data_IF_812896055259
#
_entry.id   IF_812896055259
#
_cell.length_a   1.000
_cell.length_b   1.000
_cell.length_c   1.000
_cell.angle_alpha   90.00
_cell.angle_beta   90.00
_cell.angle_gamma   90.00
#
_symmetry.space_group_name_H-M   'P 1'
#
loop_
_entity.id
_entity.type
_entity.pdbx_description
1 polymer ?
#
# COMPACT_ATOMS: atom_id res chain seq x y z
N UNK A 1 -65.86 -1.41 6.43
CA UNK A 1 -65.97 -0.27 5.83
C UNK A 1 -64.77 -0.49 4.93
N UNK A 2 -64.36 -0.29 3.65
CA UNK A 2 -62.83 -0.08 3.00
C UNK A 2 -61.99 0.61 3.48
N UNK A 3 -62.55 1.89 4.50
CA UNK A 3 -61.98 2.32 5.67
C UNK A 3 -60.61 1.44 6.95
N UNK A 4 -61.86 0.99 7.00
CA UNK A 4 -61.05 -0.16 7.90
C UNK A 4 -60.04 -1.33 7.54
N UNK A 5 -60.07 -1.48 5.88
CA UNK A 5 -59.14 -2.40 5.44
C UNK A 5 -57.91 -1.39 5.43
N UNK A 6 -58.04 -0.41 4.67
CA UNK A 6 -56.59 0.60 4.48
C UNK A 6 -55.92 0.93 5.88
N UNK A 7 -56.54 1.02 7.07
CA UNK A 7 -56.14 1.62 8.23
C UNK A 7 -55.18 0.39 8.62
N UNK A 8 -55.68 -0.72 8.83
CA UNK A 8 -55.32 -1.99 8.58
C UNK A 8 -53.73 -2.56 8.05
N UNK A 9 -53.87 -2.38 6.45
CA UNK A 9 -52.77 -2.40 5.69
C UNK A 9 -51.68 -1.31 6.76
N UNK A 10 -51.95 -0.16 6.46
CA UNK A 10 -51.27 1.23 7.19
C UNK A 10 -50.36 0.43 8.30
N UNK A 11 -51.49 -0.13 9.38
CA UNK A 11 -50.94 -0.42 10.78
C UNK A 11 -49.58 -1.52 9.98
N UNK A 12 -49.86 -2.43 9.66
CA UNK A 12 -49.02 -3.66 8.90
C UNK A 12 -47.77 -2.95 8.07
N UNK A 13 -48.22 -1.98 7.43
CA UNK A 13 -47.06 -1.80 6.98
C UNK A 13 -45.78 -0.64 7.77
N UNK A 14 -46.58 -0.38 8.65
CA UNK A 14 -45.66 0.85 9.82
C UNK A 14 -45.52 -0.50 10.53
N UNK A 15 -45.70 -1.35 10.63
CA UNK A 15 -44.79 -2.37 11.87
C UNK A 15 -43.69 -3.32 10.90
N UNK A 16 -43.53 -3.62 9.93
CA UNK A 16 -42.24 -4.08 8.99
C UNK A 16 -41.22 -3.15 8.96
N UNK A 17 -41.35 -1.76 9.09
CA UNK A 17 -39.85 -0.86 9.03
C UNK A 17 -39.30 -0.98 10.21
N UNK A 18 -39.54 -2.27 11.02
CA UNK A 18 -37.97 -2.53 11.82
C UNK A 18 -37.02 -2.34 11.03
N UNK A 19 -36.50 -1.92 10.96
CA UNK A 19 -35.02 -2.42 9.69
C UNK A 19 -34.19 -3.21 10.46
N UNK A 20 -34.16 -4.18 10.74
CA UNK A 20 -33.40 -5.03 11.61
C UNK A 20 -31.47 -4.25 11.25
N UNK A 21 -31.57 -4.28 12.28
CA UNK A 21 -29.92 -3.85 12.33
C UNK A 21 -29.13 -5.39 11.82
N UNK A 22 -28.52 -5.01 10.92
CA UNK A 22 -27.81 -6.77 10.47
C UNK A 22 -26.72 -6.21 11.02
N UNK A 23 -26.45 -6.64 12.24
CA UNK A 23 -25.08 -6.60 12.89
C UNK A 23 -24.59 -8.16 12.52
N UNK A 24 -23.43 -7.80 11.74
CA UNK A 24 -22.87 -9.32 10.98
C UNK A 24 -21.82 -10.00 12.03
N UNK A 25 -22.75 -11.06 12.40
CA UNK A 25 -22.56 -11.71 13.68
C UNK A 25 -22.10 -12.83 12.95
N UNK A 26 -20.01 -12.88 12.29
CA UNK A 26 -19.47 -13.97 11.76
C UNK A 26 -18.30 -14.55 12.88
N UNK A 27 -18.74 -15.54 13.65
CA UNK A 27 -18.43 -16.53 14.96
C UNK A 27 -16.66 -16.77 14.57
N UNK A 28 -16.85 -16.78 12.87
CA UNK A 28 -15.31 -17.59 12.33
C UNK A 28 -14.68 -16.70 12.30
N UNK A 29 -14.90 -15.48 11.55
CA UNK A 29 -14.52 -14.70 11.13
C UNK A 29 -13.53 -13.67 12.18
N UNK A 30 -12.11 -13.47 11.95
CA UNK A 30 -11.11 -12.39 12.65
C UNK A 30 -11.55 -11.65 11.61
N UNK A 31 -11.95 -10.39 12.10
CA UNK A 31 -11.94 -9.02 11.88
C UNK A 31 -10.73 -8.65 12.05
N UNK A 32 -9.71 -7.68 10.89
CA UNK A 32 -8.59 -6.96 11.34
C UNK A 32 -8.61 -6.40 13.00
N UNK A 33 -9.53 -5.48 13.04
CA UNK A 33 -9.38 -5.09 14.63
C UNK A 33 -9.54 -6.21 15.64
N UNK A 34 -10.03 -7.34 15.74
CA UNK A 34 -9.86 -8.29 16.55
C UNK A 34 -8.37 -9.00 16.34
N UNK A 35 -7.68 -8.96 15.34
CA UNK A 35 -6.41 -9.43 15.11
C UNK A 35 -5.14 -8.62 16.07
N UNK A 36 -6.00 -7.17 15.55
CA UNK A 36 -5.02 -5.97 16.11
C UNK A 36 -5.36 -6.35 17.66
N UNK A 37 -5.53 -6.37 18.10
CA UNK A 37 -6.06 -6.83 20.03
C UNK A 37 -5.05 -7.66 20.38
N UNK A 38 -4.39 -7.95 19.77
CA UNK A 38 -2.86 -8.86 20.09
C UNK A 38 -1.46 -8.60 19.74
N UNK A 39 -0.62 -8.97 20.18
CA UNK A 39 0.57 -8.80 19.57
C UNK A 39 1.02 -9.65 18.28
N UNK A 40 0.90 -11.03 18.89
CA UNK A 40 0.75 -11.88 17.56
C UNK A 40 -0.29 -11.71 16.24
N UNK A 41 -1.01 -11.14 16.40
CA UNK A 41 -2.37 -10.96 15.64
C UNK A 41 -2.22 -9.64 14.36
N UNK A 42 -1.49 -8.39 15.41
CA UNK A 42 -1.18 -7.65 14.77
C UNK A 42 0.54 -7.40 13.83
N UNK A 43 1.54 -8.74 14.73
CA UNK A 43 2.45 -8.89 13.84
C UNK A 43 1.53 -9.99 12.10
N UNK A 44 0.64 -10.50 12.56
CA UNK A 44 -0.05 -11.02 10.96
C UNK A 44 -0.36 -9.81 9.91
N UNK A 45 -0.88 -9.06 10.19
CA UNK A 45 -1.23 -7.76 9.93
C UNK A 45 0.12 -6.97 8.97
N UNK A 46 1.50 -6.80 10.06
CA UNK A 46 2.47 -6.33 9.51
C UNK A 46 3.06 -7.05 8.33
N UNK A 47 2.74 -8.66 8.51
CA UNK A 47 3.24 -9.80 7.66
C UNK A 47 2.58 -9.43 5.84
N UNK A 48 1.46 -8.82 6.42
CA UNK A 48 0.42 -8.47 5.10
C UNK A 48 0.78 -7.94 3.92
N UNK A 49 1.54 -6.63 5.00
CA UNK A 49 2.37 -5.13 4.49
C UNK A 49 3.56 -5.86 3.85
N UNK A 50 4.26 -6.78 3.72
CA UNK A 50 5.37 -8.06 2.61
C UNK A 50 5.05 -8.66 1.84
N UNK A 51 3.42 -9.36 1.75
CA UNK A 51 3.04 -10.29 1.11
C UNK A 51 3.21 -9.48 -0.37
N UNK A 52 2.65 -7.97 -0.54
CA UNK A 52 2.46 -7.63 -2.20
C UNK A 52 3.98 -7.59 -2.67
N UNK A 53 4.73 -6.91 -1.70
CA UNK A 53 5.97 -7.05 -2.23
C UNK A 53 7.08 -8.52 -2.92
N UNK A 54 6.66 -9.66 -1.44
CA UNK A 54 7.55 -10.64 -2.10
C UNK A 54 6.69 -11.34 -3.59
N UNK A 55 5.37 -11.01 -3.88
CA UNK A 55 4.46 -11.61 -4.57
C UNK A 55 4.75 -10.79 -6.27
N UNK A 56 5.08 -9.54 -6.02
CA UNK A 56 5.27 -8.67 -7.28
C UNK A 56 6.51 -8.09 -7.87
N UNK A 57 7.26 -8.31 -6.51
CA UNK A 57 8.98 -8.23 -6.77
C UNK A 57 9.98 -9.10 -7.16
N UNK A 58 9.62 -9.97 -6.18
CA UNK A 58 10.70 -11.29 -6.18
C UNK A 58 9.81 -12.66 -6.77
N UNK A 59 8.57 -12.46 -6.77
CA UNK A 59 7.87 -13.77 -7.40
C UNK A 59 7.28 -14.37 -8.72
N UNK A 60 7.72 -13.04 -9.48
CA UNK A 60 7.35 -12.75 -10.84
C UNK A 60 8.09 -11.82 -11.72
N UNK A 61 8.32 -12.30 -13.11
CA UNK A 61 9.24 -12.19 -13.78
C UNK A 61 8.92 -10.54 -14.37
N UNK A 62 7.56 -10.04 -13.90
CA UNK A 62 6.49 -8.77 -13.94
C UNK A 62 7.38 -7.84 -13.71
N UNK A 63 7.83 -7.59 -12.45
CA UNK A 63 9.00 -6.29 -12.20
C UNK A 63 10.19 -6.17 -12.82
N UNK A 64 11.19 -7.52 -13.08
CA UNK A 64 11.76 -7.04 -13.96
C UNK A 64 11.91 -6.62 -15.43
N UNK A 65 10.85 -6.99 -15.94
CA UNK A 65 10.32 -6.87 -17.33
C UNK A 65 9.80 -5.22 -17.54
N UNK A 66 9.62 -4.54 -16.23
CA UNK A 66 8.90 -3.25 -16.67
C UNK A 66 9.87 -1.82 -15.97
N UNK A 67 11.38 -2.40 -14.68
CA UNK A 67 12.56 -2.29 -14.81
C UNK A 67 13.93 -1.89 -15.59
N UNK A 68 14.00 -3.36 -15.92
CA UNK A 68 15.46 -4.00 -16.59
C UNK A 68 15.02 -4.54 -18.13
N UNK A 69 13.76 -4.50 -18.52
CA UNK A 69 13.20 -4.62 -20.03
C UNK A 69 13.86 -3.34 -20.48
N UNK A 70 14.15 -3.37 -22.04
CA UNK A 70 14.52 -2.36 -22.88
C UNK A 70 15.81 -1.02 -22.45
N UNK A 71 16.36 -1.89 -21.30
CA UNK A 71 17.71 -1.03 -21.20
C UNK A 71 18.88 -1.61 -22.05
N UNK A 72 20.25 -0.99 -21.92
CA UNK A 72 21.39 -1.37 -22.70
C UNK A 72 21.75 -2.57 -21.91
N UNK A 73 21.49 -2.88 -20.96
CA UNK A 73 21.74 -4.27 -20.18
C UNK A 73 20.81 -5.49 -20.32
N UNK A 74 19.97 -5.78 -20.71
CA UNK A 74 18.89 -6.57 -20.53
C UNK A 74 18.08 -7.00 -21.83
N UNK A 75 18.11 -7.85 -22.97
CA UNK A 75 17.62 -8.30 -23.84
C UNK A 75 16.88 -9.68 -23.94
N UNK A 76 16.11 -9.69 -24.31
CA UNK A 76 14.80 -10.93 -24.98
C UNK A 76 15.92 -11.85 -25.29
N UNK A 77 15.58 -13.14 -25.31
CA UNK A 77 16.23 -14.43 -26.51
C UNK A 77 15.15 -14.43 -27.84
N UNK A 78 15.28 -13.93 -28.94
CA UNK A 78 14.69 -14.09 -29.93
C UNK A 78 14.40 -15.30 -30.55
N UNK A 79 12.88 -15.09 -30.93
CA UNK A 79 11.54 -16.18 -30.97
C UNK A 79 11.08 -16.47 -29.97
N UNK A 80 11.38 -15.77 -29.20
CA UNK A 80 9.99 -16.35 -27.99
C UNK A 80 8.73 -15.58 -27.93
N UNK A 81 7.78 -16.42 -28.89
CA UNK A 81 6.31 -15.29 -28.80
C UNK A 81 5.62 -15.14 -27.23
N UNK A 82 6.06 -14.80 -26.84
CA UNK A 82 5.51 -13.96 -25.09
C UNK A 82 5.29 -12.60 -24.99
N UNK A 83 4.47 -12.35 -24.32
CA UNK A 83 4.49 -11.08 -24.23
C UNK A 83 5.09 -10.35 -23.61
N UNK A 84 6.09 -11.05 -23.25
CA UNK A 84 7.71 -10.05 -22.69
C UNK A 84 8.07 -9.45 -23.54
N UNK A 85 8.05 -10.40 -24.60
CA UNK A 85 9.33 -9.63 -26.03
C UNK A 85 8.62 -8.48 -26.17
N UNK A 86 7.08 -7.93 -26.01
CA UNK A 86 6.92 -6.77 -26.58
C UNK A 86 7.45 -5.01 -25.34
N UNK A 87 7.76 -5.40 -24.64
CA UNK A 87 8.17 -4.79 -23.09
C UNK A 87 9.87 -4.57 -23.71
N UNK A 88 10.78 -5.48 -24.35
CA UNK A 88 12.30 -5.73 -24.91
C UNK A 88 12.33 -4.62 -26.01
N UNK A 89 10.99 -4.40 -27.09
CA UNK A 89 11.02 -3.75 -28.39
C UNK A 89 11.28 -2.45 -28.27
N UNK A 90 11.60 -1.25 -27.11
CA UNK A 90 11.81 0.07 -27.24
C UNK A 90 9.94 0.36 -27.45
N UNK A 91 9.21 -0.02 -26.29
CA UNK A 91 7.92 -0.31 -26.26
C UNK A 91 6.84 -0.38 -27.02
N UNK A 92 7.84 -1.04 -28.74
CA UNK A 92 6.79 -1.06 -29.82
C UNK A 92 5.78 -1.88 -29.44
N UNK A 93 4.10 -1.72 -29.56
CA UNK A 93 2.89 -2.43 -28.83
C UNK A 93 2.63 -2.78 -27.55
N UNK A 94 3.42 -1.72 -26.90
CA UNK A 94 2.56 -1.83 -25.12
C UNK A 94 1.65 -1.53 -25.09
N UNK A 95 0.89 -1.94 -24.22
CA UNK A 95 -0.21 -1.09 -24.29
C UNK A 95 -0.66 -0.93 -22.63
N UNK A 96 -1.31 0.39 -22.35
CA UNK A 96 -1.58 0.20 -20.54
C UNK A 96 -2.30 -0.59 -20.10
N UNK A 97 -2.85 -1.68 -20.86
CA UNK A 97 -3.41 -2.67 -20.28
C UNK A 97 -3.07 -3.85 -20.48
N UNK A 98 -1.60 -4.07 -20.41
CA UNK A 98 -0.78 -5.51 -20.19
C UNK A 98 -1.36 -5.63 -19.06
N UNK A 99 -1.24 -7.56 -18.53
CA UNK A 99 -1.01 -8.33 -17.48
C UNK A 99 0.15 -7.78 -16.58
N UNK A 100 1.18 -7.40 -17.16
CA UNK A 100 2.12 -7.07 -16.65
C UNK A 100 2.23 -5.55 -15.56
N UNK A 101 1.82 -4.49 -16.31
CA UNK A 101 1.47 -3.24 -15.77
C UNK A 101 0.42 -3.35 -14.67
N UNK A 102 -1.08 -3.83 -14.59
CA UNK A 102 -2.58 -4.46 -13.92
C UNK A 102 -1.62 -4.88 -13.20
N UNK A 103 -0.80 -6.23 -13.35
CA UNK A 103 -0.39 -6.67 -12.17
C UNK A 103 0.38 -6.32 -10.70
N UNK A 104 1.26 -5.35 -11.46
CA UNK A 104 1.79 -4.17 -10.43
C UNK A 104 1.71 -3.16 -9.76
N UNK A 105 0.45 -2.51 -10.83
CA UNK A 105 -0.59 -1.42 -10.55
C UNK A 105 -1.37 -1.97 -9.13
N UNK A 106 -1.99 -3.56 -9.34
CA UNK A 106 -3.26 -4.12 -8.58
C UNK A 106 -2.02 -4.01 -7.03
N UNK A 107 -0.85 -4.92 -7.24
CA UNK A 107 0.33 -5.15 -6.11
C UNK A 107 0.43 -4.15 -5.50
N UNK A 108 0.68 -3.13 -6.21
CA UNK A 108 0.97 -1.61 -5.01
C UNK A 108 -0.37 -0.60 -4.77
N UNK A 109 -1.38 -1.41 -5.00
CA UNK A 109 -2.60 -0.92 -3.95
C UNK A 109 -3.12 -2.17 -2.87
N UNK A 110 -3.08 -3.21 -2.74
CA UNK A 110 -2.66 -4.11 -2.62
C UNK A 110 -1.77 -4.20 -1.24
N UNK A 111 -0.42 -3.65 -1.39
CA UNK A 111 0.63 -3.15 -0.23
C UNK A 111 0.10 -1.91 0.31
N UNK A 112 -0.26 -0.86 -0.24
CA UNK A 112 -0.49 0.34 0.36
C UNK A 112 -2.00 -0.23 1.17
N UNK A 113 -3.15 -0.60 0.77
CA UNK A 113 -3.89 -0.62 1.46
C UNK A 113 -3.59 -2.19 2.83
N UNK A 114 -2.99 -3.32 2.79
CA UNK A 114 -2.57 -3.60 3.79
C UNK A 114 -1.72 -2.72 4.97
N UNK A 115 -0.80 -1.46 4.55
CA UNK A 115 0.22 -1.10 5.03
C UNK A 115 -0.77 0.17 6.09
N UNK A 116 -1.89 0.78 5.14
CA UNK A 116 -3.04 1.83 5.74
C UNK A 116 -3.72 1.24 6.71
N UNK A 117 -4.10 0.23 6.42
CA UNK A 117 -5.04 -1.03 7.61
C UNK A 117 -4.10 -1.34 9.08
N UNK A 118 -2.81 -1.72 8.90
CA UNK A 118 -1.89 -2.06 9.65
C UNK A 118 -1.46 -0.68 10.95
N UNK A 119 -0.96 0.42 9.85
CA UNK A 119 -0.70 1.59 10.70
C UNK A 119 -1.97 2.27 11.43
N UNK A 120 -2.91 2.06 10.41
CA UNK A 120 -4.73 2.74 11.29
C UNK A 120 -4.51 1.94 12.87
N UNK A 121 -4.32 0.88 12.80
CA UNK A 121 -4.76 -0.20 14.17
C UNK A 121 -3.23 -0.03 14.94
N UNK A 122 -2.42 0.34 14.70
CA UNK A 122 -1.14 0.07 15.60
C UNK A 122 -1.28 0.09 17.07
N UNK A 123 -2.10 1.23 17.38
CA UNK A 123 -2.07 1.53 18.71
C UNK A 123 -3.33 0.49 19.63
N UNK A 124 -3.46 -0.23 18.99
CA UNK A 124 -4.67 -0.96 19.30
C UNK A 124 -3.67 -2.09 20.07
N UNK A 125 -2.96 -3.01 19.97
CA UNK A 125 -1.84 -4.06 20.17
C UNK A 125 -1.26 -3.85 21.98
N UNK A 126 -1.51 -4.40 22.58
CA UNK A 126 -1.02 -4.18 24.27
C UNK A 126 1.11 -4.04 24.54
N UNK A 127 1.45 -3.61 23.33
CA UNK A 127 2.72 -3.37 23.72
C UNK A 127 2.97 -2.20 24.84
N UNK A 128 4.18 -2.46 25.70
CA UNK A 128 4.57 -2.25 26.56
C UNK A 128 5.17 -1.14 26.43
N UNK A 129 5.80 -0.65 25.41
CA UNK A 129 6.35 0.26 24.99
C UNK A 129 6.05 1.64 24.24
N UNK A 130 6.64 2.63 24.11
CA UNK A 130 6.20 3.28 22.54
C UNK A 130 6.95 2.70 21.46
N UNK A 131 8.09 2.78 21.83
CA UNK A 131 9.17 2.02 21.33
C UNK A 131 8.85 0.89 20.29
N UNK A 132 8.28 -0.17 21.31
CA UNK A 132 7.97 -1.59 20.56
C UNK A 132 7.30 -1.22 19.80
N UNK A 133 5.73 -0.05 19.86
CA UNK A 133 4.46 0.09 19.52
C UNK A 133 5.21 0.68 17.87
N UNK A 134 6.32 1.87 17.87
CA UNK A 134 6.19 2.55 16.84
C UNK A 134 7.26 1.76 16.21
N UNK A 135 8.02 0.93 16.61
CA UNK A 135 9.16 -0.13 15.85
C UNK A 135 8.31 -0.74 14.56
N UNK A 136 6.93 -1.21 14.77
CA UNK A 136 6.23 -2.04 14.19
C UNK A 136 5.76 -1.23 13.11
N UNK A 137 4.96 -0.09 13.61
CA UNK A 137 4.22 0.86 12.88
C UNK A 137 5.59 1.92 11.64
N UNK A 138 6.72 1.74 11.79
CA UNK A 138 7.62 1.74 11.24
C UNK A 138 8.31 1.00 10.16
N UNK A 139 7.66 -0.44 10.23
CA UNK A 139 7.61 -1.52 9.42
C UNK A 139 6.60 -1.07 7.98
N UNK A 140 5.48 -0.44 8.92
CA UNK A 140 4.03 -0.35 7.38
C UNK A 140 4.49 0.59 7.07
N UNK A 141 5.02 1.78 7.71
CA UNK A 141 5.25 3.00 6.96
C UNK A 141 6.42 2.83 6.17
N UNK A 142 7.47 1.92 6.13
CA UNK A 142 8.73 1.75 5.33
C UNK A 142 7.97 1.29 4.40
N UNK A 143 7.35 -0.02 4.18
CA UNK A 143 6.62 -0.79 3.15
C UNK A 143 5.70 0.46 2.22
N UNK A 144 5.01 0.92 3.15
CA UNK A 144 3.85 1.93 2.27
C UNK A 144 4.60 3.16 1.57
N UNK A 145 5.74 3.99 1.69
CA UNK A 145 6.88 4.79 1.26
C UNK A 145 7.24 4.15 -0.25
N UNK A 146 7.74 2.79 0.26
CA UNK A 146 8.63 2.14 -1.02
C UNK A 146 7.50 1.52 -2.32
N UNK A 147 6.19 1.27 -1.70
CA UNK A 147 5.30 1.35 -2.97
C UNK A 147 4.56 2.46 -3.42
N UNK A 148 4.32 3.54 -2.86
CA UNK A 148 4.61 4.76 -3.62
C UNK A 148 5.90 5.33 -3.99
N UNK A 149 7.19 5.23 -3.86
CA UNK A 149 8.12 5.06 -4.64
C UNK A 149 8.03 4.74 -5.32
N UNK A 150 7.87 3.29 -5.67
CA UNK A 150 8.02 2.53 -6.93
C UNK A 150 6.74 3.10 -8.39
N UNK A 151 5.71 3.29 -7.29
CA UNK A 151 4.28 3.56 -8.23
C UNK A 151 4.36 4.64 -8.73
N UNK A 152 4.97 5.84 -8.54
CA UNK A 152 5.28 7.00 -8.97
C UNK A 152 6.65 6.98 -9.56
N UNK A 153 7.65 6.67 -9.95
CA UNK A 153 8.39 6.09 -10.46
C UNK A 153 7.99 5.49 -11.97
N UNK A 154 7.06 4.71 -11.89
CA UNK A 154 6.61 3.75 -12.92
C UNK A 154 5.29 4.73 -14.02
N UNK A 155 4.66 4.87 -12.97
CA UNK A 155 3.43 5.92 -13.29
C UNK A 155 3.51 7.15 -12.99
N UNK A 156 4.23 7.81 -12.48
CA UNK A 156 4.28 9.30 -12.54
C UNK A 156 3.38 9.56 -11.76
N UNK A 157 1.81 10.54 -11.76
CA UNK A 157 0.74 11.11 -10.73
C UNK A 157 0.06 9.58 -10.76
N UNK A 158 -0.18 9.31 -9.79
CA UNK A 158 -1.17 8.07 -8.90
C UNK A 158 -2.12 8.48 -8.23
N UNK A 159 -2.84 7.09 -7.50
CA UNK A 159 -3.98 8.36 -6.06
C UNK A 159 -3.16 8.12 -5.29
N UNK A 160 -3.36 8.59 -4.01
CA UNK A 160 -3.04 8.62 -2.97
C UNK A 160 -3.86 8.20 -2.06
N UNK A 161 -3.86 6.97 -1.27
CA UNK A 161 -4.55 6.49 -0.44
C UNK A 161 -3.62 6.22 0.76
N UNK A 162 -4.49 7.47 2.00
CA UNK A 162 -3.39 7.17 3.03
C UNK A 162 -4.09 6.81 4.48
N UNK A 163 -5.54 6.73 4.50
CA UNK A 163 -6.77 5.59 5.38
C UNK A 163 -6.91 4.08 4.84
N UNK A 164 -7.79 3.29 5.29
CA UNK A 164 -8.27 2.06 5.44
C UNK A 164 -9.44 2.47 4.54
N UNK A 165 -9.38 2.06 3.45
CA UNK A 165 -10.87 1.72 2.72
C UNK A 165 -12.10 0.98 3.23
N UNK A 166 -12.75 2.34 3.68
CA UNK A 166 -14.12 1.75 4.45
C UNK A 166 -15.46 2.52 3.32
N UNK A 167 -16.53 1.97 3.94
CA UNK A 167 -18.03 2.08 2.76
C UNK A 167 -18.00 3.91 2.83
N UNK A 168 -17.40 4.15 3.69
CA UNK A 168 -17.73 5.98 4.05
C UNK A 168 -16.42 6.44 3.33
N UNK A 169 -14.98 5.91 2.56
CA UNK A 169 -13.90 6.49 1.99
C UNK A 169 -13.52 6.14 0.71
N UNK A 170 -14.82 4.93 0.48
CA UNK A 170 -14.72 4.54 -0.73
C UNK A 170 -15.11 5.50 -1.99
N UNK A 171 -14.28 6.14 -2.92
CA UNK A 171 -14.50 6.41 -3.99
C UNK A 171 -14.38 5.87 -5.39
N UNK A 172 -16.02 6.04 -6.19
CA UNK A 172 -15.57 5.34 -7.21
C UNK A 172 -15.28 6.14 -8.53
N UNK A 173 -14.69 7.16 -7.87
CA UNK A 173 -13.80 8.31 -9.52
C UNK A 173 -12.47 8.34 -8.66
N UNK A 174 -11.41 7.69 -8.50
CA UNK A 174 -10.13 7.99 -7.79
C UNK A 174 -9.64 9.14 -9.01
N UNK A 175 -8.98 10.08 -8.39
CA UNK A 175 -8.27 11.41 -9.37
C UNK A 175 -6.88 11.00 -8.38
N UNK A 176 -5.74 11.19 -9.83
CA UNK A 176 -4.03 10.92 -9.72
C UNK A 176 -3.84 12.38 -9.08
N UNK A 177 -3.00 12.01 -8.03
CA UNK A 177 -2.22 12.78 -7.29
C UNK A 177 -0.92 13.48 -7.88
N UNK A 178 -0.57 14.61 -8.30
CA UNK A 178 0.82 15.18 -8.63
C UNK A 178 2.06 14.27 -7.38
N UNK A 179 3.38 14.10 -8.29
CA UNK A 179 4.23 13.75 -7.74
C UNK A 179 4.62 14.16 -6.61
N UNK A 180 4.66 15.01 -6.32
CA UNK A 180 5.48 15.81 -5.86
C UNK A 180 5.00 15.91 -3.89
N UNK A 181 3.22 15.98 -4.40
CA UNK A 181 2.41 15.76 -3.32
C UNK A 181 2.83 14.68 -2.85
N UNK A 182 2.91 13.67 -3.39
CA UNK A 182 2.87 12.09 -2.77
C UNK A 182 4.06 11.87 -2.09
N UNK A 183 4.88 12.42 -2.52
CA UNK A 183 6.33 12.63 -2.29
C UNK A 183 6.41 13.69 -0.86
N UNK A 184 5.87 14.96 -0.75
CA UNK A 184 5.53 15.75 0.78
C UNK A 184 4.55 14.76 1.79
N UNK A 185 3.73 14.39 1.15
CA UNK A 185 2.53 13.94 2.08
C UNK A 185 2.81 12.66 2.63
N UNK A 186 3.19 11.39 1.86
CA UNK A 186 3.79 10.04 1.78
C UNK A 186 4.70 9.71 2.18
N UNK A 187 5.65 9.43 1.27
CA UNK A 187 7.19 9.25 1.09
C UNK A 187 7.70 9.61 2.40
N UNK A 188 8.19 11.08 1.84
CA UNK A 188 9.11 11.60 2.84
C UNK A 188 8.54 11.39 4.32
N UNK A 189 7.42 11.77 4.75
CA UNK A 189 6.97 11.85 5.92
C UNK A 189 6.86 10.28 6.42
N UNK A 190 6.82 9.07 6.08
CA UNK A 190 7.00 7.40 6.28
C UNK A 190 8.38 7.03 6.44
N UNK A 191 9.25 7.52 5.98
CA UNK A 191 10.94 6.98 5.75
C UNK A 191 11.60 7.61 7.16
N UNK A 192 10.53 8.99 7.09
CA UNK A 192 11.20 9.82 8.50
C UNK A 192 11.07 8.81 9.83
N UNK A 193 9.87 8.85 9.89
CA UNK A 193 9.18 8.24 10.65
C UNK A 193 9.74 6.52 10.88
N UNK A 194 9.81 5.92 9.97
CA UNK A 194 11.06 4.31 10.02
C UNK A 194 12.36 4.76 10.53
N UNK A 195 12.97 6.05 9.80
CA UNK A 195 14.49 6.19 10.10
C UNK A 195 14.61 6.54 11.39
N UNK A 196 13.67 6.91 12.19
CA UNK A 196 13.22 7.36 13.77
C UNK A 196 12.98 5.85 14.64
N UNK A 197 11.88 5.70 14.62
CA UNK A 197 11.83 4.41 15.15
C UNK A 197 12.28 2.48 14.88
N UNK A 198 12.81 2.44 13.69
CA UNK A 198 13.41 1.54 13.15
C UNK A 198 14.03 1.10 13.91
N UNK A 199 14.62 -0.44 14.39
CA UNK A 199 15.94 -1.00 15.02
C UNK A 199 17.10 -0.60 14.18
N UNK A 200 18.38 -0.23 15.23
CA UNK A 200 19.69 0.03 14.13
C UNK A 200 20.82 -1.45 14.36
N UNK A 201 20.43 -2.38 14.62
CA UNK A 201 20.93 -3.72 14.78
C UNK A 201 21.02 -4.41 13.19
N UNK A 202 22.21 -5.08 13.00
CA UNK A 202 22.60 -5.99 11.62
C UNK A 202 21.52 -7.30 12.04
N UNK A 203 20.54 -7.03 11.36
CA UNK A 203 20.04 -8.55 11.84
C UNK A 203 20.27 -9.39 10.82
N UNK A 204 20.93 -10.32 11.05
CA UNK A 204 21.73 -12.03 10.30
C UNK A 204 20.68 -12.21 9.71
N UNK A 205 19.70 -12.48 10.70
CA UNK A 205 18.70 -13.39 10.31
C UNK A 205 17.19 -13.12 10.02
N UNK A 206 17.21 -11.45 10.05
CA UNK A 206 15.73 -10.74 9.85
C UNK A 206 15.64 -10.32 8.54
N UNK A 207 14.33 -10.68 8.07
CA UNK A 207 13.81 -9.89 7.00
C UNK A 207 13.49 -8.48 7.20
N UNK A 208 13.32 -8.23 8.33
CA UNK A 208 12.51 -6.77 8.60
C UNK A 208 13.69 -5.37 8.49
N UNK A 209 12.91 -4.42 7.62
CA UNK A 209 13.94 -3.11 7.34
C UNK A 209 14.40 -2.96 8.88
N UNK A 210 15.50 -2.23 8.81
CA UNK A 210 16.39 -1.51 9.57
C UNK A 210 16.38 -0.10 9.24
N UNK A 211 16.90 0.87 10.68
CA UNK A 211 16.67 2.27 10.56
C UNK A 211 18.18 2.76 9.00
N UNK A 212 19.32 1.94 9.13
CA UNK A 212 19.91 1.95 7.66
C UNK A 212 19.10 1.65 6.43
N UNK A 213 18.51 1.09 6.41
CA UNK A 213 17.35 0.80 5.10
C UNK A 213 16.54 2.10 4.85
N UNK A 214 15.86 2.54 6.05
CA UNK A 214 15.26 3.71 6.01
C UNK A 214 16.01 4.67 5.92
N UNK A 215 16.87 4.84 6.32
CA UNK A 215 18.08 6.41 5.76
C UNK A 215 18.37 6.27 4.50
N UNK A 216 18.80 4.81 4.31
CA UNK A 216 19.36 4.98 2.61
C UNK A 216 18.37 5.05 1.80
N UNK A 217 17.09 4.82 2.02
CA UNK A 217 15.54 4.77 1.09
C UNK A 217 15.49 6.48 1.48
N UNK A 218 15.46 7.29 2.43
CA UNK A 218 15.37 8.52 2.68
C UNK A 218 16.19 9.73 1.85
N UNK A 219 17.74 8.95 2.00
CA UNK A 219 18.24 9.50 0.87
C UNK A 219 18.04 9.60 -0.55
N UNK A 220 17.60 8.30 -1.27
CA UNK A 220 17.19 8.46 -2.47
C UNK A 220 16.10 8.75 -2.68
N UNK A 221 14.75 8.79 -1.91
CA UNK A 221 13.74 9.72 -2.44
C UNK A 221 13.92 11.03 -2.24
N UNK A 222 14.72 11.52 -1.48
CA UNK A 222 15.25 13.07 -1.08
C UNK A 222 15.86 13.49 -2.78
N UNK A 223 16.72 12.86 -2.61
CA UNK A 223 17.43 12.94 -4.38
C UNK A 223 16.18 12.96 -5.39
N UNK A 224 15.50 11.91 -5.20
CA UNK A 224 14.44 11.27 -6.47
C UNK A 224 13.53 13.00 -6.62
N UNK A 225 13.24 13.89 -5.51
CA UNK A 225 12.72 14.79 -5.92
C UNK A 225 13.36 16.23 -6.58
N UNK A 226 14.29 15.70 -6.98
CA UNK A 226 15.24 16.54 -7.79
C UNK A 226 14.48 16.56 -9.57
N UNK A 227 13.91 15.72 -9.99
CA UNK A 227 13.56 15.08 -11.10
C UNK A 227 12.03 15.92 -10.87
N UNK A 228 11.39 16.05 -9.97
CA UNK A 228 10.32 16.77 -9.61
C UNK A 228 10.44 18.01 -9.69
N UNK A 229 11.80 18.79 -9.65
CA UNK A 229 12.17 20.03 -9.97
C UNK A 229 12.05 21.38 -8.12
N UNK A 230 12.29 20.15 -7.04
CA UNK A 230 12.47 20.45 -6.24
C UNK A 230 14.22 20.22 -5.46
N UNK A 231 14.70 21.34 -5.05
CA UNK A 231 15.96 21.31 -4.25
C UNK A 231 15.99 21.33 -2.76
N UNK A 232 14.83 21.28 -1.80
CA UNK A 232 14.65 21.57 -1.16
C UNK A 232 15.57 20.51 0.31
N UNK A 233 14.96 19.05 -0.56
CA UNK A 233 14.99 18.01 0.32
C UNK A 233 16.82 17.58 -0.41
N UNK A 234 17.48 18.36 -1.01
CA UNK A 234 18.78 17.67 -0.95
C UNK A 234 20.28 17.91 0.18
N UNK A 235 19.93 18.86 1.05
CA UNK A 235 20.68 18.69 1.99
C UNK A 235 20.20 17.40 3.47
N UNK A 236 18.89 17.53 3.73
CA UNK A 236 18.13 15.86 3.98
C UNK A 236 18.73 14.48 3.23
N UNK A 237 19.01 14.74 2.12
CA UNK A 237 19.81 13.31 0.98
C UNK A 237 20.83 13.18 1.30
N UNK A 238 21.65 14.82 2.08
CA UNK A 238 23.23 14.04 2.30
C UNK A 238 22.91 13.91 4.04
N UNK A 239 22.44 14.13 4.83
CA UNK A 239 22.25 14.08 6.07
C UNK A 239 21.82 13.23 6.21
N UNK A 240 21.36 11.84 5.56
CA UNK A 240 20.60 10.45 5.66
C UNK A 240 21.99 9.47 5.64
#
# INVERSE_FOLDING_TARGET
GLGDVYKRQVLFSALSLHSCTLEEYNPGAFTKEALATSIDGYETLINQCYFAMERFYYGSADWMSLTEGDTDLWTYKANESTSYTQWFWFFAGTSPNTTYTNNWWNGTYDGVGACNEAIALGDKPPYTTEEERNAKIAEARFLRAVYYFNAVEQFGAVTMLTEPITAETLTYSPTRTDPMTIYQEVILPDLRFASEWLPTGTHATTTTPTKKAALGFLAKACLQTYEYGSTEYLQEALDA
#
